data_IF_318929027022
#
_entry.id   IF_318929027022
#
_cell.length_a   1.000
_cell.length_b   1.000
_cell.length_c   1.000
_cell.angle_alpha   90.00
_cell.angle_beta   90.00
_cell.angle_gamma   90.00
#
_symmetry.space_group_name_H-M   'P 1'
#
loop_
_entity.id
_entity.type
_entity.pdbx_description
1 polymer ?
#
# COMPACT_ATOMS: atom_id res chain seq x y z
N UNK A 1 -0.46 17.47 -7.30
CA UNK A 1 -0.72 16.45 -8.12
C UNK A 1 -0.19 15.11 -7.39
N UNK A 2 -1.31 14.12 -7.37
CA UNK A 2 -1.13 12.97 -6.63
C UNK A 2 0.12 12.32 -6.99
N UNK A 3 0.60 11.54 -6.11
CA UNK A 3 1.88 10.76 -6.80
C UNK A 3 1.38 9.09 -7.03
N UNK A 4 0.13 8.97 -6.61
CA UNK A 4 -0.54 7.35 -7.51
C UNK A 4 -1.52 7.52 -7.94
N UNK A 5 -1.73 6.26 -9.03
CA UNK A 5 -2.70 6.06 -9.69
C UNK A 5 -3.82 5.38 -8.87
N UNK A 6 -5.18 6.21 -9.22
CA UNK A 6 -6.53 5.33 -8.49
C UNK A 6 -7.61 5.41 -9.61
N UNK A 7 -8.55 4.50 -9.73
CA UNK A 7 -9.38 4.09 -10.64
C UNK A 7 -10.59 4.09 -9.31
N UNK A 8 -11.76 4.10 -8.84
CA UNK A 8 -12.29 4.10 -7.71
C UNK A 8 -13.27 2.38 -8.27
N UNK A 9 -13.66 1.83 -7.86
CA UNK A 9 -14.04 0.15 -7.90
C UNK A 9 -15.51 0.63 -7.05
N UNK A 10 -16.49 -0.08 -7.26
CA UNK A 10 -17.77 0.43 -6.49
C UNK A 10 -17.98 -0.86 -5.60
N UNK A 11 -18.39 -0.55 -3.87
CA UNK A 11 -18.44 -1.80 -3.24
C UNK A 11 -17.59 -2.20 -2.35
N UNK A 12 -15.95 -1.39 -2.84
CA UNK A 12 -14.79 -1.37 -2.04
C UNK A 12 -14.95 0.38 -1.25
N UNK A 13 -14.68 0.61 0.27
CA UNK A 13 -14.77 1.54 0.61
C UNK A 13 -13.63 2.69 0.24
N UNK A 14 -14.08 4.07 0.15
CA UNK A 14 -13.20 4.74 -1.15
C UNK A 14 -12.23 5.31 -0.16
N UNK A 15 -12.06 5.14 1.40
CA UNK A 15 -11.09 4.74 1.91
C UNK A 15 -9.67 3.86 2.11
N UNK A 16 -10.27 2.73 2.15
CA UNK A 16 -9.48 1.32 1.78
C UNK A 16 -8.79 1.58 0.90
N UNK A 17 -9.33 2.27 -0.49
CA UNK A 17 -8.81 1.83 -1.83
C UNK A 17 -7.77 2.86 -1.94
N UNK A 18 -7.96 4.33 -1.19
CA UNK A 18 -7.06 5.05 -1.28
C UNK A 18 -5.64 5.02 -0.39
N UNK A 19 -6.10 4.47 0.71
CA UNK A 19 -4.94 3.58 1.88
C UNK A 19 -4.38 2.96 0.87
N UNK A 20 -4.93 1.56 -0.04
CA UNK A 20 -3.98 0.88 -0.87
C UNK A 20 -3.30 1.21 -2.28
N UNK A 21 -3.78 2.56 -2.90
CA UNK A 21 -3.37 2.66 -4.03
C UNK A 21 -2.00 3.35 -3.37
N UNK A 22 -2.09 4.55 -2.25
CA UNK A 22 -0.69 5.35 -1.51
C UNK A 22 -0.14 3.12 -1.26
N UNK A 23 0.02 2.79 -0.51
CA UNK A 23 0.83 2.05 -0.49
C UNK A 23 1.52 1.25 -1.37
N UNK A 24 0.89 0.96 -2.47
CA UNK A 24 1.46 0.59 -3.68
C UNK A 24 2.32 1.16 -4.11
N UNK A 25 1.84 2.57 -4.30
CA UNK A 25 2.95 3.48 -4.60
C UNK A 25 4.44 3.72 -4.30
N UNK A 26 4.19 3.30 -2.55
CA UNK A 26 5.50 3.19 -2.05
C UNK A 26 6.06 2.21 -2.35
N UNK A 27 5.65 1.05 -2.10
CA UNK A 27 6.18 -0.44 -2.31
C UNK A 27 6.58 -0.41 -3.59
N UNK A 28 6.39 -0.09 -4.47
CA UNK A 28 7.00 0.17 -5.87
C UNK A 28 7.97 0.61 -5.98
N UNK A 29 8.21 1.85 -5.68
CA UNK A 29 9.45 2.59 -5.61
C UNK A 29 8.69 3.75 -6.69
N UNK A 30 7.30 4.24 -6.53
CA UNK A 30 6.85 5.69 -7.19
C UNK A 30 7.15 6.68 -5.98
N UNK A 31 6.54 6.08 -4.84
CA UNK A 31 7.14 7.05 -3.92
C UNK A 31 8.55 6.60 -2.99
N UNK A 32 9.19 7.78 -2.72
CA UNK A 32 10.31 6.85 -1.89
C UNK A 32 10.51 7.51 -0.65
N UNK A 33 11.05 7.21 0.04
CA UNK A 33 11.22 8.18 1.57
C UNK A 33 12.09 9.25 1.48
N UNK A 34 11.45 9.97 2.19
CA UNK A 34 11.67 11.48 2.08
C UNK A 34 10.93 12.26 0.80
N UNK A 35 10.73 11.51 0.23
CA UNK A 35 9.40 12.26 -0.78
C UNK A 35 8.56 12.82 -0.15
N UNK A 36 8.11 13.82 -0.59
CA UNK A 36 6.47 15.07 -0.06
C UNK A 36 5.48 14.37 -0.28
N UNK A 37 4.29 14.00 1.13
CA UNK A 37 3.40 13.01 1.07
C UNK A 37 2.06 14.66 0.98
N UNK A 38 1.22 13.98 -0.36
CA UNK A 38 -0.06 15.18 0.15
C UNK A 38 -0.71 15.44 1.19
N UNK A 39 -0.72 16.75 0.95
CA UNK A 39 -1.62 17.11 1.95
C UNK A 39 -3.13 16.53 1.98
N UNK A 40 -3.84 16.76 3.15
CA UNK A 40 -5.38 16.42 3.56
C UNK A 40 -5.98 17.17 2.31
N UNK A 41 -5.93 18.21 2.18
CA UNK A 41 -6.61 19.15 1.43
C UNK A 41 -6.18 19.01 -0.01
N UNK A 42 -5.19 18.60 -0.79
CA UNK A 42 -4.75 18.17 -1.67
C UNK A 42 -5.30 16.95 -1.98
N UNK A 43 -5.41 15.83 -0.93
CA UNK A 43 -5.53 14.38 -1.51
C UNK A 43 -7.37 14.64 -1.47
N UNK A 44 -7.91 15.13 -0.71
CA UNK A 44 -9.79 15.96 -0.84
C UNK A 44 -9.91 16.19 -1.97
N UNK A 45 -9.33 17.39 -2.84
CA UNK A 45 -9.47 18.14 -3.75
C UNK A 45 -9.71 17.10 -5.18
N UNK A 46 -8.08 16.34 -4.91
CA UNK A 46 -8.05 16.04 -6.08
C UNK A 46 -8.56 14.53 -6.80
N UNK A 47 -8.83 14.33 -5.49
CA UNK A 47 -9.60 12.97 -5.58
C UNK A 47 -11.04 13.30 -5.31
N UNK A 48 -11.79 14.10 -5.02
CA UNK A 48 -12.90 14.46 -5.20
C UNK A 48 -13.93 13.80 -3.85
N UNK A 49 -12.72 13.24 -2.82
CA UNK A 49 -13.33 12.76 -1.65
C UNK A 49 -13.57 13.67 -0.36
N UNK A 50 -14.81 13.22 0.57
CA UNK A 50 -14.82 13.95 1.58
C UNK A 50 -13.81 14.23 2.37
N UNK A 51 -12.94 15.58 2.91
CA UNK A 51 -12.01 15.98 3.58
C UNK A 51 -11.62 14.56 4.95
N UNK A 52 -12.97 14.07 5.52
CA UNK A 52 -13.01 13.20 6.81
C UNK A 52 -12.40 11.92 6.66
N UNK A 53 -12.39 11.91 4.95
CA UNK A 53 -11.77 10.54 4.71
C UNK A 53 -10.68 10.66 4.23
N UNK A 54 -10.36 11.36 3.74
CA UNK A 54 -8.60 11.98 3.54
C UNK A 54 -7.88 12.21 5.00
N UNK A 55 -8.70 12.36 6.29
CA UNK A 55 -7.81 12.32 7.17
C UNK A 55 -7.59 11.10 7.76
N UNK A 56 -8.90 10.46 7.29
CA UNK A 56 -8.56 9.03 7.95
C UNK A 56 -7.58 8.18 7.17
N UNK A 57 -7.56 8.59 5.87
CA UNK A 57 -6.33 7.89 5.24
C UNK A 57 -5.20 8.05 5.50
N UNK A 58 -4.93 9.45 6.15
CA UNK A 58 -3.57 10.10 6.22
C UNK A 58 -3.12 9.42 7.83
N UNK A 59 -4.21 9.60 8.77
CA UNK A 59 -4.52 8.78 9.95
C UNK A 59 -3.69 7.44 9.79
N UNK A 60 -4.22 6.22 8.71
CA UNK A 60 -4.14 4.94 8.70
C UNK A 60 -2.51 4.70 8.17
N UNK A 61 -2.16 5.60 7.20
CA UNK A 61 -0.35 5.29 6.77
C UNK A 61 0.72 6.12 7.52
N UNK A 62 -0.15 7.29 8.57
CA UNK A 62 0.94 7.07 10.17
C UNK A 62 1.39 6.28 10.71
N UNK A 63 0.09 5.59 11.09
CA UNK A 63 -0.21 4.54 12.01
C UNK A 63 0.31 3.23 11.74
N UNK A 64 0.64 2.75 10.11
CA UNK A 64 1.17 1.80 9.35
C UNK A 64 3.10 2.36 9.55
N UNK A 65 3.37 3.18 9.81
CA UNK A 65 5.03 3.67 9.75
C UNK A 65 5.27 4.02 8.17
N UNK A 66 4.17 4.32 7.21
CA UNK A 66 4.19 4.65 5.77
C UNK A 66 5.06 5.85 5.61
N UNK A 67 4.33 7.08 6.43
CA UNK A 67 4.68 8.04 6.17
C UNK A 67 4.38 9.06 7.76
N UNK A 68 4.80 10.30 7.76
CA UNK A 68 5.32 10.90 8.99
C UNK A 68 5.05 12.70 8.68
N UNK A 69 4.93 13.21 9.29
CA UNK A 69 4.63 14.05 10.13
C UNK A 69 5.64 14.97 10.57
N UNK A 70 6.18 15.95 9.80
CA UNK A 70 6.94 16.94 10.88
C UNK A 70 6.66 18.40 10.46
N UNK A 71 6.43 19.11 11.94
CA UNK A 71 5.74 19.97 12.35
C UNK A 71 6.87 20.88 11.66
N UNK A 72 5.62 22.05 10.59
CA UNK A 72 5.83 22.87 10.04
C UNK A 72 6.62 22.71 8.63
N UNK A 73 6.85 21.60 8.48
CA UNK A 73 7.52 20.99 6.92
C UNK A 73 6.41 20.27 6.21
N UNK A 74 5.44 19.55 6.87
CA UNK A 74 4.76 18.62 5.72
C UNK A 74 5.01 17.52 6.57
N UNK A 75 3.84 16.54 5.24
CA UNK A 75 4.38 15.12 5.04
C UNK A 75 5.33 14.64 4.73
N UNK A 76 5.67 13.74 4.80
CA UNK A 76 6.66 13.00 4.06
C UNK A 76 6.71 11.45 4.09
N UNK A 77 6.97 10.53 3.16
CA UNK A 77 7.23 9.27 3.36
C UNK A 77 8.26 8.88 4.25
N UNK A 78 7.68 8.25 5.28
CA UNK A 78 8.63 7.52 5.97
C UNK A 78 10.06 6.77 5.49
N UNK A 79 10.79 5.90 6.10
CA UNK A 79 12.50 5.52 5.97
C UNK A 79 11.44 3.75 6.41
N UNK A 80 11.47 2.83 5.52
CA UNK A 80 10.95 1.22 5.86
C UNK A 80 11.42 1.53 7.38
N UNK A 81 10.29 0.39 7.60
CA UNK A 81 10.64 0.10 9.15
C UNK A 81 10.57 -1.57 9.67
N UNK A 82 11.97 -2.28 9.70
CA UNK A 82 11.54 -3.71 9.77
C UNK A 82 10.21 -4.39 10.43
N UNK A 83 9.64 -5.27 10.06
CA UNK A 83 8.83 -5.80 10.35
C UNK A 83 8.63 -6.70 11.15
N UNK A 84 8.00 -7.65 12.76
CA UNK A 84 7.97 -8.05 13.69
C UNK A 84 7.64 -9.48 12.81
N UNK A 85 8.43 -10.21 13.63
CA UNK A 85 7.97 -11.80 13.42
C UNK A 85 6.71 -12.15 13.28
N UNK A 86 5.62 -11.93 14.28
CA UNK A 86 4.69 -11.87 14.48
C UNK A 86 3.68 -10.98 13.24
N UNK A 87 4.22 -9.75 12.86
CA UNK A 87 3.53 -9.41 11.59
C UNK A 87 3.43 -9.99 9.89
N UNK A 88 5.02 -10.93 9.84
CA UNK A 88 5.17 -11.61 9.10
C UNK A 88 4.19 -13.20 9.18
N UNK A 89 4.56 -13.76 10.10
CA UNK A 89 3.89 -14.64 10.24
C UNK A 89 2.12 -14.29 10.20
N UNK A 90 1.49 -13.40 10.61
CA UNK A 90 0.10 -13.43 10.17
C UNK A 90 -0.11 -13.23 8.72
N UNK A 91 0.75 -12.62 8.24
CA UNK A 91 0.35 -12.54 6.61
C UNK A 91 0.58 -14.25 5.69
N UNK A 92 1.38 -14.61 6.41
CA UNK A 92 1.74 -16.00 5.79
C UNK A 92 0.96 -17.25 5.92
N UNK A 93 0.14 -17.17 7.41
CA UNK A 93 -0.30 -17.99 8.10
C UNK A 93 -1.73 -18.05 8.16
N UNK A 94 -2.32 -16.50 7.72
CA UNK A 94 -3.35 -15.94 7.79
C UNK A 94 -4.34 -15.24 6.75
N UNK A 95 -3.61 -14.46 6.36
CA UNK A 95 -4.07 -13.69 4.71
C UNK A 95 -4.07 -15.10 3.53
N UNK A 96 -2.56 -15.47 3.81
CA UNK A 96 -2.28 -16.48 2.59
C UNK A 96 -3.59 -17.66 2.50
N UNK A 97 -3.96 -18.25 4.22
CA UNK A 97 -4.32 -19.40 4.39
C UNK A 97 -5.61 -18.60 3.33
N UNK A 98 -6.21 -17.61 3.93
CA UNK A 98 -7.53 -17.17 3.56
C UNK A 98 -7.57 -17.12 1.77
N UNK A 99 -6.65 -16.53 1.26
CA UNK A 99 -6.19 -16.75 -0.31
C UNK A 99 -6.79 -17.96 -0.93
N UNK A 100 -5.61 -19.29 -0.23
CA UNK A 100 -5.76 -20.39 -0.81
C UNK A 100 -7.41 -20.98 -0.54
N UNK A 101 -7.84 -20.55 0.85
CA UNK A 101 -9.10 -21.14 0.29
C UNK A 101 -10.50 -20.64 -0.35
N UNK A 102 -9.90 -19.37 -0.92
CA UNK A 102 -10.81 -18.41 -2.32
C UNK A 102 -10.05 -19.03 -3.34
N UNK A 103 -8.80 -19.67 -3.74
CA UNK A 103 -8.58 -20.13 -4.80
C UNK A 103 -9.19 -21.44 -4.99
N UNK A 104 -8.82 -22.34 -3.80
CA UNK A 104 -9.46 -23.69 -4.23
C UNK A 104 -11.16 -24.25 -4.39
N UNK A 105 -11.67 -23.35 -3.87
CA UNK A 105 -13.16 -22.59 -4.03
C UNK A 105 -13.46 -22.49 -5.20
N UNK A 106 -12.90 -21.61 -6.10
CA UNK A 106 -12.62 -21.15 -7.78
C UNK A 106 -12.11 -22.31 -8.44
N UNK A 107 -11.57 -22.80 -7.84
CA UNK A 107 -10.96 -24.44 -8.73
C UNK A 107 -9.83 -24.28 -9.50
N UNK A 108 -8.84 -23.01 -8.67
CA UNK A 108 -7.78 -22.73 -9.21
C UNK A 108 -6.83 -23.81 -9.05
N UNK A 109 -5.21 -24.29 -9.84
CA UNK A 109 -4.97 -24.97 -9.68
C UNK A 109 -3.37 -24.30 -9.12
N UNK A 110 -2.05 -24.77 -8.67
CA UNK A 110 -1.72 -24.50 -7.33
C UNK A 110 -0.53 -23.14 -7.94
N UNK A 111 -0.24 -24.16 -9.36
CA UNK A 111 0.68 -23.22 -10.56
C UNK A 111 0.10 -22.31 -11.10
N UNK A 112 -1.14 -22.01 -10.94
CA UNK A 112 -1.64 -20.78 -11.50
C UNK A 112 -1.29 -19.84 -10.41
N UNK A 113 -1.85 -20.02 -9.24
CA UNK A 113 -1.73 -19.43 -7.79
C UNK A 113 -0.38 -18.59 -7.38
N UNK A 114 0.80 -19.78 -7.92
CA UNK A 114 2.26 -19.69 -7.51
C UNK A 114 2.63 -18.48 -8.82
N UNK A 115 1.90 -18.71 -10.33
CA UNK A 115 2.20 -17.82 -11.34
C UNK A 115 1.96 -16.81 -10.96
N UNK A 116 0.83 -16.21 -10.63
CA UNK A 116 0.29 -15.08 -10.53
C UNK A 116 0.57 -14.12 -9.47
N UNK A 117 1.47 -14.73 -8.26
CA UNK A 117 1.92 -14.29 -7.36
C UNK A 117 3.40 -13.98 -7.47
N UNK A 118 4.12 -14.57 -8.81
CA UNK A 118 4.67 -14.24 -9.22
C UNK A 118 5.43 -12.66 -10.36
N UNK A 119 4.19 -12.90 -10.90
CA UNK A 119 4.19 -12.06 -11.75
C UNK A 119 3.73 -10.98 -10.91
N UNK A 120 2.66 -10.74 -9.84
CA UNK A 120 2.73 -9.59 -9.13
C UNK A 120 3.85 -9.26 -8.71
N UNK A 121 4.75 -10.22 -8.19
CA UNK A 121 6.05 -9.51 -7.28
C UNK A 121 6.93 -9.18 -8.03
N UNK A 122 7.28 -9.58 -9.45
CA UNK A 122 8.04 -8.84 -10.44
C UNK A 122 7.73 -7.54 -10.36
N UNK A 123 6.41 -7.20 -10.88
CA UNK A 123 5.92 -5.89 -11.48
C UNK A 123 6.03 -5.10 -10.26
N UNK A 124 5.88 -5.03 -9.04
CA UNK A 124 5.93 -4.42 -8.34
C UNK A 124 7.42 -4.15 -7.46
N UNK A 125 8.10 -5.17 -7.89
CA UNK A 125 9.36 -4.26 -7.89
C UNK A 125 10.21 -3.89 -8.39
N UNK A 126 10.16 -2.99 -9.48
CA UNK A 126 10.37 -1.98 -10.45
C UNK A 126 11.56 -1.26 -9.65
N UNK A 127 11.56 0.01 -9.32
CA UNK A 127 12.86 0.79 -8.83
C UNK A 127 12.86 0.58 -7.26
N UNK A 128 12.04 -0.38 -6.75
CA UNK A 128 13.02 -0.12 -5.29
C UNK A 128 13.22 -1.82 -4.74
N UNK A 129 13.65 -2.09 -5.80
CA UNK A 129 14.67 -3.82 -6.02
C UNK A 129 16.40 -3.14 -5.42
N UNK A 130 16.55 -2.26 -5.60
CA UNK A 130 17.72 -2.21 -4.92
C UNK A 130 17.44 -2.00 -3.70
N UNK A 131 16.65 -1.54 -3.16
CA UNK A 131 16.87 -1.36 -1.75
C UNK A 131 16.10 -2.92 -0.85
N UNK A 132 15.42 -3.41 -1.33
CA UNK A 132 15.11 -5.20 -1.23
C UNK A 132 16.71 -5.78 -0.88
N UNK A 133 17.32 -5.44 -1.82
CA UNK A 133 18.42 -6.60 -1.58
C UNK A 133 19.49 -6.21 -0.46
N UNK A 134 19.15 -4.49 -0.09
CA UNK A 134 20.16 -4.77 1.32
C UNK A 134 19.16 -5.22 2.56
N UNK A 135 18.46 -5.65 2.15
CA UNK A 135 18.02 -6.14 3.30
C UNK A 135 18.36 -7.83 3.33
#
# INVERSE_FOLDING_TARGET
MIPFRLSFEPGISIYEQVVYAAKKAMISGHMRAGDPFPSVRVISRELKINPNTAHKVVAQLVSEGLIEVRPGLGTFVSEPTLSTAKERGNLLRKEFEQMVVEAKKLGLELHEVTEAVTEHWRRLDGTSKALRRRQ
#
